data_IF_107807891445
#
_entry.id   IF_107807891445
#
_cell.length_a   1.000
_cell.length_b   1.000
_cell.length_c   1.000
_cell.angle_alpha   90.00
_cell.angle_beta   90.00
_cell.angle_gamma   90.00
#
_symmetry.space_group_name_H-M   'P 1'
#
loop_
_entity.id
_entity.type
_entity.pdbx_description
1 polymer ?
#
# COMPACT_ATOMS: atom_id res chain seq x y z
N UNK A 1 5.72 -3.82 -5.12
CA UNK A 1 5.28 -4.13 -3.07
C UNK A 1 4.01 -4.40 -3.32
N UNK A 2 3.68 -5.35 -3.07
CA UNK A 2 2.14 -5.93 -2.06
C UNK A 2 1.62 -4.96 -0.88
N UNK A 3 0.79 -4.60 -0.79
CA UNK A 3 0.47 -3.89 0.20
C UNK A 3 -1.41 -3.77 0.33
N UNK A 4 -1.15 -4.16 1.89
CA UNK A 4 -3.02 -4.32 2.12
C UNK A 4 -3.84 -2.82 1.71
N UNK A 5 -5.08 -2.72 1.25
CA UNK A 5 -6.21 -1.74 0.96
C UNK A 5 -6.13 -1.03 2.76
N UNK A 6 -6.14 -1.33 3.81
CA UNK A 6 -6.17 -0.56 4.86
C UNK A 6 -4.94 0.10 4.82
N UNK A 7 -3.55 -0.16 4.57
CA UNK A 7 -2.40 0.13 5.02
C UNK A 7 -2.01 1.20 4.18
N UNK A 8 -2.48 1.37 2.38
CA UNK A 8 -2.81 1.83 1.58
C UNK A 8 -3.42 3.31 2.27
N UNK A 9 -4.88 2.87 2.43
CA UNK A 9 -5.46 3.71 2.60
C UNK A 9 -5.06 4.88 3.91
N UNK A 10 -4.75 4.19 5.16
CA UNK A 10 -4.32 5.19 6.30
C UNK A 10 -2.63 5.81 6.45
N UNK A 11 -1.98 4.95 5.40
CA UNK A 11 -0.16 5.22 5.18
C UNK A 11 -0.18 6.00 4.22
N UNK A 12 -0.49 5.47 2.87
CA UNK A 12 0.03 5.87 1.57
C UNK A 12 -0.43 6.87 1.36
N UNK A 13 -1.45 7.28 1.53
CA UNK A 13 -3.18 8.67 0.98
C UNK A 13 -1.88 10.02 2.11
N UNK A 14 -0.99 9.76 2.67
CA UNK A 14 -0.13 10.44 3.20
C UNK A 14 0.73 11.85 2.79
N UNK A 15 0.80 13.32 2.55
CA UNK A 15 1.64 13.60 1.34
C UNK A 15 2.53 13.69 1.41
N UNK A 16 3.44 12.87 1.78
CA UNK A 16 5.08 12.40 2.18
C UNK A 16 4.81 11.48 1.65
N UNK A 17 4.10 10.41 1.80
CA UNK A 17 4.32 9.29 0.70
C UNK A 17 4.30 9.07 -0.04
N UNK A 18 2.77 10.00 -0.99
CA UNK A 18 2.58 9.70 -2.52
C UNK A 18 4.08 10.62 -3.06
N UNK A 19 4.52 11.70 -2.58
CA UNK A 19 5.62 12.02 -3.41
C UNK A 19 6.99 10.90 -3.32
N UNK A 20 7.01 10.32 -2.15
CA UNK A 20 7.83 9.56 -2.58
C UNK A 20 7.87 8.43 -3.47
N UNK A 21 6.58 7.75 -3.53
CA UNK A 21 6.07 6.97 -4.71
C UNK A 21 6.46 7.55 -6.26
N UNK A 22 6.09 9.00 -6.16
CA UNK A 22 6.18 9.35 -7.54
C UNK A 22 7.54 9.31 -7.87
N UNK A 23 8.76 9.89 -6.68
CA UNK A 23 10.04 10.71 -6.76
C UNK A 23 10.73 9.06 -7.41
N UNK A 24 10.51 7.80 -6.64
CA UNK A 24 10.75 6.41 -6.64
C UNK A 24 10.57 5.51 -7.40
N UNK A 25 9.33 5.70 -8.68
CA UNK A 25 8.53 5.33 -9.11
C UNK A 25 8.32 3.66 -8.63
N UNK A 26 8.11 3.97 -7.07
CA UNK A 26 7.75 2.40 -6.45
C UNK A 26 5.96 2.08 -7.27
N UNK A 27 6.49 0.62 -7.38
CA UNK A 27 5.48 -0.04 -8.32
C UNK A 27 4.45 -0.39 -7.09
N UNK A 28 3.30 -0.18 -6.28
CA UNK A 28 2.22 -0.92 -5.46
C UNK A 28 1.40 -1.38 -5.79
N UNK A 29 1.14 -2.92 -5.41
CA UNK A 29 0.30 -3.78 -5.72
C UNK A 29 -0.37 -3.68 -4.42
N UNK A 30 -2.17 -3.14 -4.79
CA UNK A 30 -2.83 -2.99 -3.48
C UNK A 30 -3.28 -4.21 -3.91
N UNK A 31 -4.07 -5.14 -2.28
CA UNK A 31 -4.83 -6.29 -2.39
C UNK A 31 -5.82 -6.39 -1.44
N UNK A 32 -6.69 -7.06 -1.39
CA UNK A 32 -7.83 -7.13 -0.12
C UNK A 32 -7.34 -8.20 0.48
N UNK A 33 -6.97 -8.12 1.67
CA UNK A 33 -6.40 -8.84 2.87
C UNK A 33 -7.58 -10.04 3.05
N UNK A 34 -8.12 -10.76 2.61
CA UNK A 34 -9.53 -11.24 2.99
C UNK A 34 -9.16 -13.03 3.15
N UNK A 35 -8.00 -13.17 2.51
CA UNK A 35 -7.15 -14.06 2.99
C UNK A 35 -6.02 -14.33 3.52
N UNK A 36 -6.43 -13.96 4.51
CA UNK A 36 -5.45 -14.59 5.84
C UNK A 36 -6.42 -15.18 6.80
N UNK A 37 -6.73 -16.06 6.51
CA UNK A 37 -6.90 -17.52 7.42
C UNK A 37 -5.57 -18.16 7.23
N UNK A 38 -5.07 -18.11 8.84
CA UNK A 38 -3.78 -18.88 9.52
C UNK A 38 -4.56 -19.95 9.67
N UNK A 39 -3.92 -20.63 9.13
CA UNK A 39 -4.60 -22.63 9.07
C UNK A 39 -4.28 -22.66 10.77
#
# INVERSE_FOLDING_TARGET
>A
MAVREPIYESFFKRRFIGAAIQRYQLRLMIYDGQEAIAQ
#
